data_IF_412228302181
#
_entry.id   IF_412228302181
#
_cell.length_a   1.000
_cell.length_b   1.000
_cell.length_c   1.000
_cell.angle_alpha   90.00
_cell.angle_beta   90.00
_cell.angle_gamma   90.00
#
_symmetry.space_group_name_H-M   'P 1'
#
loop_
_entity.id
_entity.type
_entity.pdbx_description
1 polymer ?
#
# COMPACT_ATOMS: atom_id res chain seq x y z
N UNK A 1 -5.31 14.26 -13.53
CA UNK A 1 -4.58 14.04 -12.58
C UNK A 1 -3.64 15.16 -11.60
N UNK A 2 -3.66 14.96 -10.23
CA UNK A 2 -3.00 16.01 -9.54
C UNK A 2 -2.23 16.73 -9.64
N UNK A 3 -0.89 16.02 -9.92
CA UNK A 3 0.76 17.04 -10.42
C UNK A 3 0.26 17.78 -11.54
N UNK A 4 -0.53 17.45 -12.28
CA UNK A 4 -0.74 18.12 -13.36
C UNK A 4 -2.16 19.23 -13.42
N UNK A 5 -2.66 19.87 -12.77
CA UNK A 5 -4.67 19.90 -12.63
C UNK A 5 -3.82 21.22 -12.30
N UNK A 6 -4.73 22.49 -13.03
CA UNK A 6 -4.72 23.87 -12.78
C UNK A 6 -4.96 24.00 -11.14
N UNK A 7 -5.37 25.09 -11.02
CA UNK A 7 -6.45 26.02 -9.76
C UNK A 7 -7.85 25.56 -10.41
N UNK A 8 -8.78 25.47 -9.26
CA UNK A 8 -9.73 24.97 -9.03
C UNK A 8 -10.72 26.08 -8.38
N UNK A 9 -12.35 25.98 -8.16
CA UNK A 9 -13.19 26.62 -7.38
C UNK A 9 -13.00 26.65 -5.72
N UNK A 10 -12.25 25.15 -5.37
CA UNK A 10 -11.87 25.13 -4.21
C UNK A 10 -10.45 25.57 -3.44
N UNK A 11 -9.70 25.85 -4.47
CA UNK A 11 -8.22 26.19 -4.45
C UNK A 11 -7.59 27.17 -5.72
N UNK A 12 -7.05 28.37 -5.52
CA UNK A 12 -6.17 28.85 -6.04
C UNK A 12 -4.88 28.47 -6.66
N UNK A 13 -4.55 27.28 -5.82
CA UNK A 13 -2.73 26.17 -6.32
C UNK A 13 -3.24 25.58 -7.24
N UNK A 14 -2.44 25.35 -8.16
CA UNK A 14 -2.11 24.55 -8.74
C UNK A 14 -1.76 22.86 -8.26
N UNK A 15 -2.31 21.56 -8.94
CA UNK A 15 -1.90 20.30 -7.96
C UNK A 15 -0.49 20.38 -7.04
N UNK A 16 0.42 21.12 -8.03
CA UNK A 16 1.57 20.41 -7.63
C UNK A 16 1.92 21.42 -6.51
N UNK A 17 1.67 22.65 -6.14
CA UNK A 17 1.81 24.18 -4.92
C UNK A 17 0.85 23.08 -4.06
N UNK A 18 -0.38 22.98 -4.13
CA UNK A 18 -1.04 22.28 -3.29
C UNK A 18 -0.59 20.75 -2.21
N UNK A 19 0.09 20.42 -3.04
CA UNK A 19 1.14 19.18 -2.64
C UNK A 19 1.93 19.81 -1.93
N UNK A 20 3.07 20.62 -2.20
CA UNK A 20 4.10 21.29 -1.47
C UNK A 20 3.16 21.72 -0.02
N UNK A 21 2.21 22.54 -0.21
CA UNK A 21 1.86 23.45 0.67
C UNK A 21 0.78 22.17 1.91
N UNK A 22 0.29 21.10 1.44
CA UNK A 22 -0.49 20.27 2.05
C UNK A 22 -0.17 18.79 2.50
N UNK A 23 0.66 18.21 1.51
CA UNK A 23 1.04 16.52 2.18
C UNK A 23 2.48 16.80 2.52
N UNK A 24 2.54 16.33 3.75
CA UNK A 24 4.03 15.92 4.32
C UNK A 24 4.84 14.89 4.02
N UNK A 25 4.59 13.39 3.76
CA UNK A 25 5.17 12.58 3.35
C UNK A 25 3.95 11.72 2.17
N UNK A 26 5.01 11.46 1.04
CA UNK A 26 4.48 10.26 0.28
C UNK A 26 5.41 8.92 0.77
N UNK A 27 4.69 7.90 0.85
CA UNK A 27 5.47 6.48 1.44
C UNK A 27 4.74 5.85 -0.14
N UNK A 28 5.84 5.44 -0.72
CA UNK A 28 5.49 4.74 -2.04
C UNK A 28 5.78 2.65 -1.90
N UNK A 29 4.87 1.92 -2.03
CA UNK A 29 5.46 0.92 -1.95
C UNK A 29 5.65 0.74 -3.75
N UNK A 30 6.85 0.53 -3.86
CA UNK A 30 7.42 0.52 -5.29
C UNK A 30 8.82 0.61 -5.66
N UNK A 31 8.98 -0.33 -6.54
CA UNK A 31 10.70 -0.41 -6.73
C UNK A 31 11.48 -1.61 -6.15
N UNK A 32 12.77 -1.42 -6.95
CA UNK A 32 13.65 -2.54 -6.11
C UNK A 32 15.02 -1.34 -6.18
N UNK A 33 15.63 -1.41 -4.92
CA UNK A 33 16.77 -0.51 -4.64
C UNK A 33 18.01 -1.42 -4.15
N UNK A 34 19.16 -1.00 -4.73
CA UNK A 34 19.06 0.26 -5.63
C UNK A 34 18.81 0.54 -6.44
N UNK A 35 18.47 -1.01 -7.87
CA UNK A 35 17.98 -1.01 -9.30
C UNK A 35 16.96 -2.04 -9.15
N UNK A 36 16.19 -2.36 -9.87
CA UNK A 36 15.47 -3.48 -10.38
C UNK A 36 14.00 -2.82 -11.05
N UNK A 37 12.66 -3.87 -10.93
CA UNK A 37 12.32 -3.89 -11.70
C UNK A 37 10.38 -4.65 -10.53
N UNK A 38 9.50 -3.79 -10.33
CA UNK A 38 8.61 -3.90 -9.72
C UNK A 38 7.08 -3.58 -10.02
N UNK A 39 5.78 -4.11 -10.04
CA UNK A 39 4.70 -3.84 -10.51
C UNK A 39 3.89 -2.82 -10.32
N UNK A 40 4.10 -2.16 -8.87
CA UNK A 40 3.47 -0.66 -9.00
C UNK A 40 3.97 0.25 -10.05
N UNK A 41 5.54 0.16 -10.21
CA UNK A 41 6.19 0.85 -11.07
C UNK A 41 6.27 0.82 -12.57
N UNK A 42 5.43 -0.82 -12.79
CA UNK A 42 5.63 -1.01 -14.09
C UNK A 42 3.91 -1.15 -14.64
N UNK A 43 2.73 -0.89 -13.93
CA UNK A 43 1.70 -0.91 -13.84
C UNK A 43 1.13 -2.38 -13.94
N UNK A 44 1.68 -3.44 -13.28
CA UNK A 44 1.44 -4.94 -12.82
C UNK A 44 3.18 -5.80 -13.19
N UNK A 45 2.76 -7.03 -13.06
CA UNK A 45 3.68 -8.08 -13.27
C UNK A 45 3.64 -8.45 -15.08
N UNK A 46 5.13 -8.53 -15.50
CA UNK A 46 5.44 -8.98 -16.75
C UNK A 46 4.59 -10.68 -17.04
N UNK A 47 4.16 -11.13 -16.31
CA UNK A 47 3.38 -12.32 -16.00
C UNK A 47 1.73 -11.52 -16.77
N UNK A 48 2.13 -11.71 -17.84
CA UNK A 48 0.64 -10.78 -18.80
C UNK A 48 -0.95 -11.32 -17.70
N UNK A 49 -1.50 -10.63 -17.26
CA UNK A 49 -2.70 -9.87 -17.78
C UNK A 49 -3.40 -9.31 -18.58
N UNK A 50 -2.69 -8.62 -19.52
CA UNK A 50 -3.05 -8.04 -20.99
C UNK A 50 -4.08 -6.85 -20.60
N UNK A 51 -4.48 -6.26 -19.93
CA UNK A 51 -5.75 -6.12 -18.89
C UNK A 51 -5.33 -4.18 -18.57
N UNK A 52 -3.59 -4.43 -18.15
CA UNK A 52 -3.17 -3.47 -17.62
C UNK A 52 -2.58 -1.99 -18.50
N UNK A 53 -2.72 -0.86 -18.47
CA UNK A 53 -2.27 -0.04 -19.30
C UNK A 53 -0.83 0.37 -18.59
N UNK A 54 0.19 -0.80 -19.19
CA UNK A 54 1.73 -0.29 -18.38
C UNK A 54 2.24 0.79 -18.65
N UNK A 55 1.86 0.92 -19.98
CA UNK A 55 2.75 2.21 -20.34
C UNK A 55 2.24 3.99 -19.56
N UNK A 56 1.12 3.63 -19.32
CA UNK A 56 0.35 4.50 -18.40
C UNK A 56 0.55 4.65 -17.20
N UNK A 57 0.70 3.50 -16.76
CA UNK A 57 0.85 3.85 -15.04
C UNK A 57 2.60 4.04 -15.50
N UNK A 58 3.61 3.43 -16.14
CA UNK A 58 4.85 3.83 -15.68
C UNK A 58 5.26 4.91 -16.31
N UNK A 59 4.85 5.81 -17.34
CA UNK A 59 4.86 7.09 -17.56
C UNK A 59 4.01 7.90 -16.03
N UNK A 60 2.85 7.56 -15.13
CA UNK A 60 2.63 8.09 -14.20
C UNK A 60 3.48 8.03 -13.10
N UNK A 61 3.78 6.99 -13.05
CA UNK A 61 5.22 6.91 -12.14
C UNK A 61 6.46 7.21 -12.01
N UNK A 62 6.94 7.64 -13.77
CA UNK A 62 8.32 8.10 -13.55
C UNK A 62 7.53 9.96 -13.42
N UNK A 63 6.60 10.10 -13.69
CA UNK A 63 6.29 11.59 -13.32
C UNK A 63 6.18 12.02 -12.35
N UNK A 64 5.35 11.47 -11.51
CA UNK A 64 5.56 11.44 -9.85
C UNK A 64 6.83 11.45 -9.03
N UNK A 65 7.58 10.71 -9.54
CA UNK A 65 9.01 10.64 -9.26
C UNK A 65 9.96 12.07 -9.51
N UNK A 66 9.83 11.84 -10.67
CA UNK A 66 10.58 13.54 -11.32
C UNK A 66 9.66 14.63 -10.79
N UNK A 67 8.49 14.94 -10.41
CA UNK A 67 8.08 16.38 -10.01
C UNK A 67 7.12 16.27 -8.67
N UNK A 68 7.62 15.16 -7.98
CA UNK A 68 6.97 15.89 -6.60
C UNK A 68 7.60 16.98 -6.32
N UNK A 69 7.03 17.51 -5.32
CA UNK A 69 7.27 19.15 -4.87
C UNK A 69 8.79 18.43 -3.43
N UNK A 70 9.77 19.02 -3.71
CA UNK A 70 11.26 18.90 -2.62
C UNK A 70 11.02 19.61 -1.20
N UNK A 71 9.98 20.18 -0.82
CA UNK A 71 9.62 20.56 0.25
C UNK A 71 8.16 19.39 1.17
N UNK A 72 8.37 18.30 0.42
CA UNK A 72 7.69 17.17 0.79
C UNK A 72 8.23 16.06 0.38
N UNK A 73 8.56 15.22 1.58
CA UNK A 73 9.42 14.10 1.33
C UNK A 73 8.86 12.43 0.60
N UNK A 74 9.81 12.25 -0.03
CA UNK A 74 9.19 10.48 -0.48
C UNK A 74 10.07 9.50 0.28
N UNK A 75 9.34 8.19 0.95
CA UNK A 75 10.10 7.21 1.18
C UNK A 75 9.44 5.65 0.35
N UNK A 76 10.46 5.12 -0.26
CA UNK A 76 10.09 3.99 -1.52
C UNK A 76 10.39 3.01 -0.33
N UNK A 77 8.91 2.16 -0.35
CA UNK A 77 9.47 0.51 0.12
C UNK A 77 9.79 0.08 -1.29
N UNK A 78 10.64 -0.61 -0.86
CA UNK A 78 11.08 -1.61 -2.32
C UNK A 78 10.85 -3.10 -1.88
N UNK A 79 10.73 -3.46 -3.42
CA UNK A 79 10.47 -5.32 -3.16
C UNK A 79 11.12 -5.61 -2.06
N UNK A 80 12.41 -5.90 -2.25
CA UNK A 80 13.40 -6.16 -1.55
C UNK A 80 12.80 -6.13 0.45
N UNK A 81 12.56 -5.16 0.66
CA UNK A 81 12.19 -4.88 1.59
C UNK A 81 10.73 -5.93 2.07
N UNK A 82 9.75 -5.84 1.43
CA UNK A 82 8.14 -6.35 1.12
C UNK A 82 8.53 -7.88 1.31
N UNK A 83 9.30 -8.69 0.53
CA UNK A 83 9.41 -10.02 0.49
C UNK A 83 9.96 -10.51 1.44
N UNK A 84 10.69 -9.94 2.34
CA UNK A 84 11.26 -11.00 3.68
C UNK A 84 10.58 -10.61 4.81
N UNK A 85 9.76 -9.59 4.80
CA UNK A 85 8.65 -9.43 5.74
C UNK A 85 7.41 -10.50 5.44
N UNK A 86 7.45 -11.23 6.55
CA UNK A 86 5.72 -12.13 6.39
C UNK A 86 4.96 -11.36 7.68
N UNK A 87 3.70 -11.48 7.60
CA UNK A 87 2.29 -11.45 8.62
C UNK A 87 1.38 -12.16 8.14
N UNK A 88 0.71 -12.50 9.36
CA UNK A 88 -0.39 -13.38 9.28
C UNK A 88 -0.28 -14.74 9.23
N UNK A 89 0.92 -15.13 9.28
CA UNK A 89 1.07 -16.68 9.37
C UNK A 89 0.42 -17.57 10.82
N UNK A 90 0.49 -18.61 11.34
CA UNK A 90 0.54 -19.44 12.18
C UNK A 90 0.73 -19.09 13.93
N UNK A 91 2.15 -18.28 13.70
CA UNK A 91 2.52 -17.92 15.02
C UNK A 91 1.75 -16.58 15.50
N UNK A 92 1.09 -15.74 14.61
CA UNK A 92 0.36 -15.23 14.90
C UNK A 92 -0.79 -15.47 15.47
N UNK A 93 -1.84 -15.84 14.58
CA UNK A 93 -2.86 -16.75 15.19
C UNK A 93 -2.83 -17.19 15.75
N UNK A 94 -2.17 -17.81 16.34
CA UNK A 94 -1.87 -18.67 18.02
C UNK A 94 -1.94 -17.52 19.27
N UNK A 95 -1.23 -16.95 18.56
CA UNK A 95 -0.85 -15.29 19.67
C UNK A 95 -2.24 -14.66 20.06
N UNK A 96 -3.26 -14.50 18.92
CA UNK A 96 -4.03 -13.69 18.68
C UNK A 96 -5.18 -14.96 18.13
N UNK A 97 -5.74 -15.79 18.79
CA UNK A 97 -6.84 -16.89 18.52
C UNK A 97 -7.96 -16.00 18.22
N UNK A 98 -8.28 -14.47 18.33
CA UNK A 98 -9.70 -14.64 18.05
C UNK A 98 -9.44 -13.69 16.26
N UNK A 99 -8.45 -13.92 15.87
CA UNK A 99 -8.31 -13.07 14.54
C UNK A 99 -9.39 -14.05 13.58
N UNK A 100 -9.65 -15.35 13.88
CA UNK A 100 -10.25 -16.76 13.20
C UNK A 100 -11.92 -15.79 12.63
N UNK A 101 -11.75 -15.25 13.92
CA UNK A 101 -13.56 -14.71 14.18
C UNK A 101 -13.53 -13.55 13.15
N UNK A 102 -14.28 -13.01 11.91
CA UNK A 102 -14.23 -12.27 11.16
C UNK A 102 -15.25 -11.17 11.82
N UNK A 103 -15.64 -10.97 13.00
CA UNK A 103 -16.26 -10.17 13.70
C UNK A 103 -15.55 -9.14 14.62
N UNK A 104 -14.20 -10.14 14.94
CA UNK A 104 -13.26 -9.74 15.51
C UNK A 104 -12.17 -8.36 15.60
N UNK A 105 -11.68 -8.83 13.61
CA UNK A 105 -11.24 -7.73 13.21
C UNK A 105 -11.25 -8.28 11.75
N UNK A 106 -12.08 -7.12 10.63
CA UNK A 106 -12.12 -7.39 9.50
C UNK A 106 -11.14 -7.60 8.41
N UNK A 107 -9.78 -6.46 9.17
CA UNK A 107 -8.70 -6.76 8.21
C UNK A 107 -7.92 -8.34 8.61
N UNK A 108 -8.27 -8.59 9.65
CA UNK A 108 -7.61 -10.29 9.98
C UNK A 108 -8.17 -10.83 9.01
N UNK A 109 -9.38 -11.22 9.24
CA UNK A 109 -10.27 -12.16 8.42
C UNK A 109 -9.91 -11.68 6.97
N UNK A 110 -10.22 -10.29 6.25
CA UNK A 110 -9.44 -10.10 4.78
C UNK A 110 -8.23 -11.19 4.37
N UNK A 111 -7.78 -10.76 4.99
CA UNK A 111 -5.96 -11.89 4.60
C UNK A 111 -6.01 -13.19 4.93
N UNK A 112 -6.49 -13.51 5.86
CA UNK A 112 -6.69 -15.64 6.41
C UNK A 112 -7.57 -15.87 4.76
N UNK A 113 -8.61 -14.82 4.33
CA UNK A 113 -9.17 -15.36 3.13
C UNK A 113 -8.82 -15.44 1.97
N UNK A 114 -7.75 -14.25 1.74
CA UNK A 114 -7.00 -13.54 0.78
C UNK A 114 -5.41 -15.09 0.57
N UNK A 115 -4.94 -14.98 1.63
CA UNK A 115 -4.30 -16.30 1.52
C UNK A 115 -4.54 -17.67 1.62
N UNK A 116 -6.71 -18.11 1.37
CA UNK A 116 -6.95 -19.20 0.99
C UNK A 116 -6.93 -19.97 2.35
N UNK A 117 -7.37 -19.66 3.68
CA UNK A 117 -7.47 -19.97 4.90
C UNK A 117 -6.50 -19.79 5.91
N UNK A 118 -6.72 -20.02 7.11
CA UNK A 118 -5.78 -19.95 8.32
C UNK A 118 -4.16 -20.48 8.15
N UNK A 119 -3.16 -19.94 9.22
CA UNK A 119 -2.24 -20.27 9.18
C UNK A 119 -1.08 -20.14 8.20
N UNK A 120 -1.28 -19.36 7.31
CA UNK A 120 -0.62 -19.02 6.01
C UNK A 120 -0.41 -17.61 6.51
N UNK A 121 1.00 -17.71 5.94
CA UNK A 121 1.36 -15.74 5.85
C UNK A 121 1.76 -15.17 4.14
N UNK A 122 1.77 -13.78 4.79
CA UNK A 122 1.83 -13.20 3.18
C UNK A 122 3.21 -12.39 3.59
N UNK A 123 3.14 -12.08 2.21
CA UNK A 123 4.85 -10.63 2.31
C UNK A 123 4.08 -9.70 2.01
N UNK A 124 4.71 -8.75 3.24
CA UNK A 124 3.99 -7.54 4.02
C UNK A 124 4.98 -6.06 3.36
N UNK A 125 4.16 -6.23 1.39
CA UNK A 125 4.57 -4.66 1.12
C UNK A 125 3.91 -3.63 1.59
N UNK A 126 2.83 -3.47 0.74
CA UNK A 126 1.56 -2.78 0.82
C UNK A 126 1.30 -2.45 2.59
N UNK A 127 1.48 -3.21 3.36
CA UNK A 127 0.57 -3.21 5.08
C UNK A 127 2.17 -2.65 5.53
N UNK A 128 3.47 -2.76 5.11
CA UNK A 128 4.44 -1.97 5.85
C UNK A 128 4.76 -1.05 5.27
N UNK A 129 4.66 -0.45 4.18
CA UNK A 129 4.64 0.93 3.57
C UNK A 129 3.61 1.68 4.69
N UNK A 130 2.46 1.05 4.60
CA UNK A 130 1.18 1.66 5.01
C UNK A 130 1.88 2.20 6.64
N UNK A 131 2.19 1.13 7.66
CA UNK A 131 2.48 1.25 8.73
C UNK A 131 4.35 2.33 9.05
N UNK A 132 4.77 2.66 8.16
CA UNK A 132 5.89 3.48 7.98
C UNK A 132 5.42 4.62 7.77
N UNK A 133 4.25 4.76 7.17
CA UNK A 133 3.69 6.23 6.39
C UNK A 133 2.46 6.71 7.65
N UNK A 134 2.54 5.92 8.44
CA UNK A 134 1.80 6.36 9.38
C UNK A 134 2.61 6.30 11.24
N UNK A 135 3.62 5.59 11.30
CA UNK A 135 4.37 5.65 12.42
C UNK A 135 5.58 5.47 12.28
N UNK A 136 6.01 5.87 11.05
CA UNK A 136 7.66 6.09 10.23
C UNK A 136 8.49 4.72 10.78
N UNK A 137 9.77 4.80 10.02
CA UNK A 137 10.29 3.64 9.42
C UNK A 137 10.51 3.05 10.66
N UNK A 138 10.88 3.50 11.77
CA UNK A 138 10.90 2.58 12.97
C UNK A 138 9.98 1.75 13.48
N UNK A 139 9.07 1.80 13.42
CA UNK A 139 7.59 0.99 13.78
C UNK A 139 7.64 0.05 12.69
N UNK A 140 8.19 -0.44 11.75
CA UNK A 140 7.87 -1.48 10.51
C UNK A 140 9.56 -1.65 11.07
N UNK A 141 10.00 -1.82 11.70
CA UNK A 141 11.71 -2.35 11.77
C UNK A 141 12.63 -2.16 10.67
N UNK A 142 12.66 -0.88 10.68
CA UNK A 142 13.08 -0.49 9.07
C UNK A 142 13.90 0.82 9.68
N UNK A 143 15.15 1.23 8.72
CA UNK A 143 15.63 2.95 8.70
C UNK A 143 15.24 3.08 7.01
N UNK A 144 15.24 4.50 6.87
CA UNK A 144 15.77 5.48 5.93
C UNK A 144 17.38 4.96 5.41
N UNK A 145 17.53 4.98 3.95
CA UNK A 145 19.01 4.39 3.81
C UNK A 145 19.68 5.77 3.97
N UNK A 146 21.20 5.24 4.63
CA UNK A 146 21.69 7.05 4.93
C UNK A 146 22.67 7.19 4.21
N UNK A 147 23.41 6.50 2.92
CA UNK A 147 24.30 6.55 2.56
C UNK A 147 23.34 6.34 0.97
N UNK A 148 22.80 7.12 0.63
CA UNK A 148 22.13 7.16 -0.61
C UNK A 148 21.51 8.71 -0.99
N UNK A 149 22.23 9.72 -0.65
CA UNK A 149 21.87 10.59 -1.21
C UNK A 149 21.60 10.69 -3.00
N UNK A 150 20.33 11.64 -2.91
CA UNK A 150 20.18 10.93 -5.08
C UNK A 150 18.59 11.13 -5.01
N UNK A 151 18.56 10.21 -6.22
CA UNK A 151 16.78 10.34 -6.21
C UNK A 151 16.67 8.89 -6.85
N UNK A 152 15.59 8.18 -6.87
CA UNK A 152 14.68 7.50 -7.83
C UNK A 152 14.41 7.52 -9.22
N UNK A 153 15.13 7.55 -10.14
CA UNK A 153 14.91 7.59 -11.65
C UNK A 153 13.97 6.24 -11.98
N UNK A 154 12.79 6.93 -13.13
CA UNK A 154 11.67 5.72 -13.18
C UNK A 154 11.81 5.71 -14.99
N UNK A 155 12.15 4.53 -15.55
CA UNK A 155 11.74 4.72 -17.05
C UNK A 155 10.50 5.27 -17.20
N UNK A 156 10.09 5.78 -17.83
CA UNK A 156 8.65 6.22 -18.12
C UNK A 156 7.92 5.04 -18.89
N UNK A 157 8.28 4.19 -19.78
CA UNK A 157 8.37 3.41 -21.10
C UNK A 157 7.21 2.03 -20.41
N UNK A 158 8.63 1.46 -19.16
CA UNK A 158 8.26 0.31 -18.69
C UNK A 158 8.66 -0.16 -16.83
N UNK A 159 8.53 1.24 -16.40
CA UNK A 159 8.84 0.97 -14.86
C UNK A 159 10.27 0.64 -14.23
N UNK A 160 10.76 -0.02 -14.87
CA UNK A 160 12.30 -0.57 -14.01
C UNK A 160 12.56 1.00 -13.33
N UNK A 161 13.22 1.30 -12.34
CA UNK A 161 13.73 1.57 -11.76
C UNK A 161 15.21 1.63 -11.27
N UNK A 162 16.20 3.08 -10.97
CA UNK A 162 17.38 2.69 -10.79
C UNK A 162 17.46 3.97 -9.62
N UNK A 163 18.14 3.62 -8.34
CA UNK A 163 19.07 5.22 -7.48
C UNK A 163 19.80 5.80 -8.68
N UNK A 164 19.68 6.86 -8.48
CA UNK A 164 20.87 8.06 -8.94
C UNK A 164 21.04 8.62 -8.03
N UNK A 165 22.96 8.57 -7.31
CA UNK A 165 23.59 8.76 -6.70
C UNK A 165 23.72 10.72 -7.15
N UNK A 166 23.41 11.49 -5.93
CA UNK A 166 23.25 13.31 -5.83
C UNK A 166 23.61 13.71 -4.89
N UNK A 167 23.28 15.05 -5.17
CA UNK A 167 23.18 15.97 -3.82
C UNK A 167 21.94 15.15 -3.15
N UNK A 168 22.09 15.18 -1.45
CA UNK A 168 20.85 15.20 -0.65
C UNK A 168 19.38 16.01 -1.34
N UNK A 169 18.48 14.86 -1.04
CA UNK A 169 17.03 15.41 -2.01
C UNK A 169 16.50 15.04 -0.56
N UNK A 170 14.74 14.84 -1.00
CA UNK A 170 14.05 15.33 -0.05
C UNK A 170 13.13 13.15 -0.21
N UNK A 171 13.98 12.52 -0.96
CA UNK A 171 13.82 11.04 -1.53
C UNK A 171 14.73 10.28 -0.80
N UNK A 172 14.35 9.36 -0.10
CA UNK A 172 15.06 8.03 0.39
C UNK A 172 14.18 7.05 -0.14
N UNK A 173 15.22 5.40 0.32
CA UNK A 173 14.25 3.97 0.39
C UNK A 173 14.58 3.10 1.97
N UNK A 174 13.68 2.78 2.35
CA UNK A 174 13.94 1.89 3.57
C UNK A 174 15.11 0.77 3.42
N UNK A 175 15.18 0.76 4.68
CA UNK A 175 16.50 -0.86 4.90
C UNK A 175 16.00 -1.73 5.88
N UNK A 176 15.83 -3.06 5.52
CA UNK A 176 14.96 -3.71 6.16
C UNK A 176 16.34 -3.92 7.40
N UNK A 177 15.81 -3.83 9.18
CA UNK A 177 16.93 -4.18 9.91
C UNK A 177 16.53 -5.61 10.63
N UNK A 178 15.18 -6.16 10.40
CA UNK A 178 14.79 -7.17 10.69
C UNK A 178 13.48 -7.42 10.57
N UNK A 179 13.20 -8.86 9.46
CA UNK A 179 12.22 -9.09 9.01
C UNK A 179 11.40 -10.06 10.02
N UNK A 180 11.62 -10.45 10.99
CA UNK A 180 10.91 -11.07 12.25
C UNK A 180 9.80 -10.25 13.18
N UNK A 181 10.63 -8.60 13.20
CA UNK A 181 10.19 -8.00 14.14
C UNK A 181 9.05 -7.03 13.22
N UNK A 182 9.58 -6.47 11.92
CA UNK A 182 8.87 -5.97 11.16
C UNK A 182 7.17 -6.50 11.45
N UNK A 183 7.16 -8.09 10.84
CA UNK A 183 5.97 -9.02 10.65
C UNK A 183 5.22 -8.78 12.08
N UNK A 184 6.02 -9.48 12.93
CA UNK A 184 5.13 -9.22 14.20
C UNK A 184 4.90 -7.52 14.78
N UNK A 185 5.55 -6.67 14.43
CA UNK A 185 4.62 -5.18 14.81
C UNK A 185 3.22 -5.23 13.31
N UNK A 186 3.58 -5.23 12.87
CA UNK A 186 1.67 -5.60 11.51
C UNK A 186 1.06 -6.78 12.12
N UNK A 187 1.33 -7.86 12.67
CA UNK A 187 -0.18 -8.61 13.44
C UNK A 187 -0.36 -8.06 14.43
N UNK A 188 0.69 -7.35 15.56
CA UNK A 188 -0.02 -6.74 16.72
C UNK A 188 -1.15 -5.50 16.13
N UNK A 189 -0.97 -5.19 15.18
CA UNK A 189 -2.22 -4.09 14.86
C UNK A 189 -3.08 -5.14 14.43
N UNK A 190 -3.05 -6.20 13.54
CA UNK A 190 -4.31 -7.06 13.32
C UNK A 190 -4.47 -7.81 14.55
N UNK A 191 -4.16 -8.15 15.16
CA UNK A 191 -4.19 -8.63 16.49
C UNK A 191 -5.80 -7.49 17.45
N UNK A 192 -5.51 -6.38 17.45
CA UNK A 192 -6.08 -5.69 17.69
C UNK A 192 -7.64 -5.79 17.60
N UNK A 193 -8.51 -5.76 18.46
CA UNK A 193 -10.25 -5.61 18.11
C UNK A 193 -10.45 -4.02 17.25
N UNK A 194 -11.71 -4.38 16.38
CA UNK A 194 -12.19 -3.26 15.60
C UNK A 194 -12.91 -2.24 16.92
N UNK A 195 -12.61 -1.18 16.74
CA UNK A 195 -12.97 -0.22 17.92
C UNK A 195 -14.11 0.59 17.20
N UNK A 196 -14.52 -0.12 16.24
CA UNK A 196 -15.93 0.20 15.47
C UNK A 196 -17.09 -0.43 15.76
N UNK A 197 -17.81 -0.24 16.61
CA UNK A 197 -19.37 -1.10 16.98
C UNK A 197 -19.84 -1.51 15.57
N UNK A 198 -19.98 -2.94 15.52
CA UNK A 198 -20.33 -3.36 14.50
C UNK A 198 -21.94 -2.82 13.78
N UNK A 199 -21.91 -2.15 12.50
CA UNK A 199 -23.05 -1.44 12.44
C UNK A 199 -24.09 -2.44 11.86
N UNK A 200 -25.08 -2.14 12.64
CA UNK A 200 -26.66 -3.75 11.48
C UNK A 200 -26.31 -3.57 10.60
N UNK A 201 -26.30 -5.11 10.11
CA UNK A 201 -26.27 -5.28 8.68
C UNK A 201 -27.41 -4.63 8.48
N UNK A 202 -27.38 -3.78 6.92
CA UNK A 202 -28.46 -3.58 6.45
C UNK A 202 -29.59 -4.69 6.25
N UNK A 203 -30.61 -4.42 6.25
CA UNK A 203 -31.55 -4.53 6.46
C UNK A 203 -31.98 -5.19 5.01
N UNK A 204 -31.75 -7.22 4.87
CA UNK A 204 -32.38 -7.15 3.51
C UNK A 204 -33.80 -6.83 3.23
N UNK A 205 -34.13 -6.67 2.32
CA UNK A 205 -35.71 -6.30 2.36
C UNK A 205 -36.35 -7.28 2.25
N UNK A 206 -37.18 -7.83 2.83
CA UNK A 206 -37.87 -8.67 3.10
C UNK A 206 -38.54 -9.60 1.45
N UNK A 207 -38.29 -10.78 1.21
CA UNK A 207 -39.13 -11.28 -0.22
C UNK A 207 -40.14 -11.42 0.08
N UNK A 208 -41.01 -10.03 -0.92
CA UNK A 208 -42.37 -9.88 -1.36
C UNK A 208 -42.54 -11.46 -1.86
N UNK A 209 -42.53 -12.33 -1.32
CA UNK A 209 -43.28 -13.61 -1.70
C UNK A 209 -44.79 -13.51 -1.87
N UNK A 210 -45.38 -12.50 -2.33
CA UNK A 210 -46.63 -12.61 -3.06
C UNK A 210 -46.60 -13.70 -3.48
N UNK A 211 -47.82 -14.77 -3.17
CA UNK A 211 -48.57 -15.50 -3.71
C UNK A 211 -49.45 -15.17 -4.84
N UNK A 212 -49.56 -14.91 -5.85
CA UNK A 212 -50.34 -14.38 -6.73
C UNK A 212 -51.24 -15.98 -7.34
N UNK A 213 -52.29 -16.51 -6.30
CA UNK A 213 -53.00 -17.61 -6.76
C UNK A 213 -53.99 -17.14 -8.39
N UNK A 214 -53.67 -17.65 -9.11
CA UNK A 214 -54.49 -17.64 -10.77
C UNK A 214 -55.65 -18.58 -10.02
N UNK A 215 -56.98 -18.31 -10.11
CA UNK A 215 -57.74 -19.54 -10.54
C UNK A 215 -58.04 -19.04 -12.32
N UNK A 216 -58.57 -20.42 -12.65
CA UNK A 216 -59.16 -20.23 -13.56
C UNK A 216 -60.10 -19.90 -14.16
N UNK A 217 -60.84 -18.97 -14.58
CA UNK A 217 -62.28 -19.43 -15.59
C UNK A 217 -62.19 -17.98 -16.20
#
# INVERSE_FOLDING_TARGET
ALLKSGPDEYSPLNGRDLVAQKVALLAVMGGAYPRGTECNLMGGGDQGFGLHNHEVASAASSYVAAHWPTSSKIIWDGYEVGIEVQSGGAGFQKRCPSVADPKYNPCAAAMINYERGPNKSRYAWDPLTTLVAVKGAAAGSTVECSHCDGINIINKKNGSNAWQDGPKSNETYLVLLNSTTAGNALDMLLCQRSKLNPHPAPSHPADASGTSSRHPQ
#
